data_IF_702263399219
#
_entry.id   IF_702263399219
#
_cell.length_a   1.000
_cell.length_b   1.000
_cell.length_c   1.000
_cell.angle_alpha   90.00
_cell.angle_beta   90.00
_cell.angle_gamma   90.00
#
_symmetry.space_group_name_H-M   'P 1'
#
loop_
_entity.id
_entity.type
_entity.pdbx_description
1 polymer ?
#
# COMPACT_ATOMS: atom_id res chain seq x y z
N UNK A 1 54.75 -8.84 -14.60
CA UNK A 1 53.48 -8.42 -14.28
C UNK A 1 53.45 -7.47 -12.93
N UNK A 2 53.39 -6.08 -13.47
CA UNK A 2 53.55 -5.51 -12.30
C UNK A 2 52.46 -4.94 -11.27
N UNK A 3 53.00 -4.96 -9.89
CA UNK A 3 52.31 -5.07 -8.30
C UNK A 3 51.02 -4.28 -8.62
N UNK A 4 51.21 -2.98 -9.48
CA UNK A 4 50.47 -1.54 -9.51
C UNK A 4 48.89 -2.16 -10.15
N UNK A 5 49.05 -2.88 -11.07
CA UNK A 5 47.80 -3.64 -10.83
C UNK A 5 46.65 -4.47 -9.67
N UNK A 6 47.40 -4.86 -8.84
CA UNK A 6 46.34 -5.28 -7.64
C UNK A 6 45.71 -4.39 -7.16
N UNK A 7 46.71 -3.38 -6.59
CA UNK A 7 46.21 -1.86 -5.96
C UNK A 7 44.66 -1.67 -6.86
N UNK A 8 44.73 -1.02 -7.85
CA UNK A 8 43.60 -0.66 -8.55
C UNK A 8 42.75 -1.79 -8.20
N UNK A 9 43.08 -2.66 -8.38
CA UNK A 9 41.35 -4.04 -8.26
C UNK A 9 40.68 -4.18 -7.15
N UNK A 10 41.90 -4.08 -6.12
CA UNK A 10 41.37 -3.94 -4.80
C UNK A 10 40.94 -2.77 -4.11
N UNK A 11 40.86 -1.34 -4.70
CA UNK A 11 40.34 -0.27 -4.90
C UNK A 11 39.45 -0.31 -4.95
N UNK A 12 38.96 -0.59 -6.89
CA UNK A 12 37.95 -0.69 -7.22
C UNK A 12 36.96 -1.92 -6.28
N UNK A 13 37.01 -2.91 -6.71
CA UNK A 13 36.83 -3.69 -5.14
C UNK A 13 36.15 -3.38 -3.69
N UNK A 14 36.93 -2.92 -3.43
CA UNK A 14 36.61 -1.50 -2.09
C UNK A 14 35.67 -0.64 -2.04
N UNK A 15 35.50 0.09 -3.00
CA UNK A 15 34.70 1.17 -3.60
C UNK A 15 32.88 0.42 -3.82
N UNK A 16 33.54 -0.74 -4.86
CA UNK A 16 31.75 -1.54 -4.84
C UNK A 16 31.30 -2.40 -3.27
N UNK A 17 32.08 -2.27 -2.51
CA UNK A 17 31.45 -2.72 -1.06
C UNK A 17 30.76 -1.06 -0.46
N UNK A 18 30.88 -0.40 -0.48
CA UNK A 18 30.78 1.16 -0.07
C UNK A 18 29.43 1.70 -0.83
N UNK A 19 28.51 0.71 -1.42
CA UNK A 19 27.71 1.27 -2.15
C UNK A 19 26.20 0.76 -1.21
N UNK A 20 26.44 1.29 0.19
CA UNK A 20 25.06 1.63 0.84
C UNK A 20 23.86 1.51 0.18
N UNK A 21 23.55 0.87 -0.27
CA UNK A 21 22.24 1.68 -0.79
C UNK A 21 21.14 1.85 0.19
N UNK A 22 21.38 3.64 0.33
CA UNK A 22 20.41 4.28 1.49
C UNK A 22 18.96 4.17 0.81
N UNK A 23 18.25 3.08 1.58
CA UNK A 23 16.86 2.63 1.02
C UNK A 23 15.90 4.04 2.27
N UNK A 24 16.08 5.37 2.04
CA UNK A 24 15.50 6.11 2.79
C UNK A 24 13.87 6.12 2.88
N UNK A 25 13.30 6.12 3.41
CA UNK A 25 11.82 6.18 3.57
C UNK A 25 11.22 6.89 4.87
N UNK A 26 10.05 6.94 5.25
CA UNK A 26 9.75 7.43 6.38
C UNK A 26 8.42 6.43 7.23
N UNK A 27 8.75 6.28 9.01
CA UNK A 27 7.86 5.70 9.73
C UNK A 27 7.21 6.54 10.77
N UNK A 28 5.61 6.59 10.74
CA UNK A 28 5.19 7.34 12.11
C UNK A 28 5.76 6.37 13.52
N UNK A 29 6.20 7.38 14.33
CA UNK A 29 6.67 6.89 15.33
C UNK A 29 6.15 7.48 16.87
N UNK A 30 5.10 8.03 16.55
CA UNK A 30 4.16 9.00 17.91
C UNK A 30 2.63 9.12 16.96
N UNK A 31 1.97 8.43 17.61
CA UNK A 31 1.55 6.96 18.13
C UNK A 31 2.32 6.18 17.32
N UNK A 32 2.96 5.54 17.89
CA UNK A 32 3.93 4.36 17.25
C UNK A 32 2.90 3.18 16.39
N UNK A 33 3.35 3.64 14.96
CA UNK A 33 2.52 2.81 14.31
C UNK A 33 2.48 1.29 14.75
N UNK A 34 1.32 0.54 14.00
CA UNK A 34 1.56 -0.93 13.87
C UNK A 34 2.87 -1.59 13.32
N UNK A 35 3.60 -1.01 12.47
CA UNK A 35 5.00 -1.91 11.99
C UNK A 35 6.12 -1.21 13.03
N UNK A 36 5.95 -0.10 13.73
CA UNK A 36 6.44 0.77 14.17
C UNK A 36 6.95 0.41 16.00
N UNK A 37 5.81 -0.31 16.34
CA UNK A 37 4.96 -0.62 18.05
C UNK A 37 6.47 -1.34 18.43
N UNK A 38 7.09 -2.37 18.20
CA UNK A 38 8.26 -3.19 19.03
C UNK A 38 9.20 -1.94 19.12
N UNK A 39 9.79 -1.00 18.58
CA UNK A 39 10.66 -0.27 19.07
C UNK A 39 10.82 0.68 20.16
N UNK A 40 9.38 0.80 20.50
CA UNK A 40 8.59 1.01 21.60
C UNK A 40 8.45 0.34 22.49
N UNK A 41 9.24 -0.76 22.56
CA UNK A 41 8.86 -2.04 23.55
C UNK A 41 7.73 -2.55 23.64
N UNK A 42 6.61 -2.41 22.53
CA UNK A 42 5.71 -3.09 22.71
C UNK A 42 5.40 -4.61 22.32
N UNK A 43 5.05 -5.47 23.05
CA UNK A 43 4.82 -7.45 22.64
C UNK A 43 4.75 -7.28 21.16
N UNK A 44 5.04 -6.52 20.12
CA UNK A 44 4.51 -6.85 18.91
C UNK A 44 5.48 -7.67 18.07
N UNK A 45 5.35 -8.41 16.94
CA UNK A 45 6.49 -8.89 15.59
C UNK A 45 6.97 -7.84 15.35
N UNK A 46 8.68 -7.95 15.43
CA UNK A 46 9.57 -6.80 14.87
C UNK A 46 9.14 -6.64 13.38
N UNK A 47 9.05 -4.94 12.66
CA UNK A 47 9.24 -5.39 11.18
C UNK A 47 10.33 -4.06 10.86
N UNK A 48 11.21 -4.68 10.75
CA UNK A 48 12.55 -3.91 10.39
C UNK A 48 12.37 -3.25 9.24
N UNK A 49 11.70 -3.14 8.61
CA UNK A 49 11.32 -2.45 7.33
C UNK A 49 10.24 -1.80 7.68
N UNK A 50 9.56 -1.17 8.91
CA UNK A 50 8.59 -0.33 9.14
C UNK A 50 8.75 1.10 8.51
N UNK A 51 10.04 1.81 8.66
CA UNK A 51 9.98 2.89 7.19
C UNK A 51 9.45 2.63 5.79
N UNK A 52 9.45 1.15 5.15
CA UNK A 52 8.57 0.80 3.98
C UNK A 52 7.18 0.66 4.15
N UNK A 53 6.19 1.13 4.45
CA UNK A 53 5.36 1.12 4.08
C UNK A 53 4.64 2.45 2.84
N UNK A 54 5.47 1.79 1.91
CA UNK A 54 5.40 2.82 0.55
C UNK A 54 4.38 2.74 -0.20
N UNK A 55 3.42 1.92 -0.13
CA UNK A 55 2.11 0.92 -1.23
C UNK A 55 2.78 -0.05 -1.96
N UNK A 56 4.21 -1.08 -1.62
CA UNK A 56 4.96 -1.48 -2.23
C UNK A 56 5.48 -1.09 -2.90
N UNK A 57 6.09 0.19 -2.79
CA UNK A 57 7.05 1.61 -3.70
C UNK A 57 6.02 1.79 -5.04
N UNK A 58 6.65 3.06 -5.70
CA UNK A 58 6.05 3.68 -6.92
C UNK A 58 5.44 2.81 -7.71
N UNK A 59 6.30 2.23 -8.26
CA UNK A 59 6.02 1.29 -9.98
C UNK A 59 4.79 0.30 -9.15
N UNK A 60 4.67 0.20 -8.16
CA UNK A 60 3.68 -1.23 -7.52
C UNK A 60 2.58 -0.67 -7.78
N UNK A 61 2.76 1.22 -6.64
CA UNK A 61 1.37 1.30 -6.48
C UNK A 61 0.61 2.09 -8.06
N UNK A 62 1.73 2.60 -8.70
CA UNK A 62 0.95 3.43 -9.94
C UNK A 62 0.92 2.42 -10.89
N UNK A 63 1.54 1.82 -11.17
CA UNK A 63 1.51 1.20 -13.08
C UNK A 63 0.56 -0.28 -12.87
N UNK A 64 1.05 -1.54 -11.59
CA UNK A 64 0.12 -1.83 -11.31
C UNK A 64 -0.88 -2.43 -10.38
N UNK A 65 -0.99 -1.32 -9.90
CA UNK A 65 -2.33 -1.24 -8.58
C UNK A 65 -3.52 -0.03 -8.94
N UNK A 66 -2.81 0.79 -10.27
CA UNK A 66 -3.67 1.72 -11.11
C UNK A 66 -3.78 3.36 -9.42
N UNK A 67 -2.36 3.24 -8.58
CA UNK A 67 -2.52 4.33 -7.83
C UNK A 67 -2.90 3.83 -6.69
N UNK A 68 -3.67 2.71 -6.81
CA UNK A 68 -3.85 2.07 -5.06
C UNK A 68 -3.03 1.60 -3.78
N UNK A 69 -3.32 2.34 -3.15
CA UNK A 69 -2.36 1.53 -1.63
C UNK A 69 -3.53 0.92 -0.67
N UNK A 70 -2.81 0.04 0.13
CA UNK A 70 -3.57 -0.40 1.10
C UNK A 70 -3.71 0.58 2.32
N UNK A 71 -4.26 0.42 3.01
CA UNK A 71 -4.87 1.49 4.09
C UNK A 71 -3.90 1.75 5.00
N UNK A 72 -3.22 0.89 5.53
CA UNK A 72 -1.97 1.11 6.37
C UNK A 72 -0.79 0.91 5.59
N UNK A 73 -0.59 1.27 4.40
CA UNK A 73 0.90 1.41 2.91
C UNK A 73 1.31 0.08 2.85
N UNK A 74 0.24 -0.89 2.63
CA UNK A 74 0.98 -2.10 2.47
C UNK A 74 0.53 -2.17 0.73
N UNK A 75 1.16 -3.15 0.13
CA UNK A 75 1.10 -3.10 -1.49
C UNK A 75 -0.67 -3.75 -1.87
N UNK A 76 -0.90 -2.87 -2.47
CA UNK A 76 -2.77 -3.07 -2.91
C UNK A 76 -2.98 -4.60 -3.51
N UNK A 77 -1.91 -4.84 -4.18
CA UNK A 77 -2.37 -5.88 -4.98
C UNK A 77 -2.69 -7.55 -3.73
N UNK A 78 -1.97 -7.50 -2.55
CA UNK A 78 -1.40 -8.60 -1.54
C UNK A 78 -2.98 -8.32 -1.37
N UNK A 79 -3.73 -9.78 -1.59
CA UNK A 79 -5.07 -9.67 -0.77
C UNK A 79 -4.99 -9.65 0.96
N UNK A 80 -6.26 -8.98 1.35
CA UNK A 80 -6.52 -8.81 2.53
C UNK A 80 -7.06 -9.55 3.62
N UNK A 81 -6.37 -9.33 5.00
CA UNK A 81 -6.19 -8.66 5.17
C UNK A 81 -4.83 -8.95 5.28
N UNK A 82 -3.69 -7.26 4.76
CA UNK A 82 -2.76 -7.49 4.63
C UNK A 82 -1.78 -7.19 5.88
N UNK A 83 -0.62 -7.43 5.77
CA UNK A 83 0.51 -7.30 6.97
C UNK A 83 -0.30 -6.55 8.08
N UNK A 84 -0.29 -5.12 7.75
CA UNK A 84 -0.73 -3.83 8.45
C UNK A 84 -1.82 -3.43 8.44
N UNK A 85 -3.03 -4.44 8.12
CA UNK A 85 -4.27 -4.22 8.26
C UNK A 85 -4.57 -4.97 9.53
N UNK A 86 -5.81 -4.51 10.19
CA UNK A 86 -6.96 -5.66 11.39
C UNK A 86 -6.79 -7.14 11.21
N UNK A 87 -6.34 -7.48 12.14
CA UNK A 87 -6.21 -9.48 11.84
C UNK A 87 -4.89 -9.57 10.67
N UNK A 88 -3.88 -8.63 10.07
CA UNK A 88 -2.73 -8.67 9.59
C UNK A 88 -1.78 -9.23 10.86
N UNK A 89 -0.13 -9.43 10.48
CA UNK A 89 0.50 -10.01 11.45
C UNK A 89 1.03 -8.30 12.37
N UNK A 90 0.40 -7.60 12.08
CA UNK A 90 1.09 -5.78 12.60
C UNK A 90 -0.18 -5.51 13.07
N UNK A 91 -1.64 -5.92 12.48
CA UNK A 91 -2.35 -4.93 13.03
C UNK A 91 -3.46 -5.89 13.55
N UNK A 92 -2.97 -6.23 15.28
CA UNK A 92 -2.94 -7.05 16.28
C UNK A 92 -4.56 -6.11 17.30
N UNK A 93 -4.54 -5.05 16.91
CA UNK A 93 -5.64 -4.10 18.07
C UNK A 93 -4.42 -3.60 18.72
N UNK A 94 -3.65 -3.34 19.10
CA UNK A 94 -3.24 -2.78 20.82
C UNK A 94 -3.04 -1.29 20.84
N UNK A 95 -3.52 -1.20 21.53
CA UNK A 95 -3.96 0.06 21.96
C UNK A 95 -2.29 1.11 22.34
N UNK A 96 -2.19 1.46 21.02
CA UNK A 96 -0.55 2.42 21.24
C UNK A 96 -0.82 3.56 21.72
N UNK A 97 -1.77 4.22 22.01
CA UNK A 97 -2.20 5.63 22.77
C UNK A 97 -3.21 5.88 23.44
N UNK A 98 -3.57 6.61 24.31
CA UNK A 98 -4.92 6.95 24.77
C UNK A 98 -5.06 8.44 24.63
N UNK A 99 -6.25 9.08 24.59
CA UNK A 99 -5.96 10.38 24.52
C UNK A 99 -7.53 11.35 25.17
N UNK A 100 -7.73 12.33 25.15
CA UNK A 100 -8.60 13.08 25.73
C UNK A 100 -9.45 13.50 24.38
N UNK A 101 -10.44 13.65 24.94
CA UNK A 101 -11.39 14.17 23.17
C UNK A 101 -10.98 15.67 22.94
N UNK A 102 -10.88 16.32 22.03
CA UNK A 102 -10.59 17.48 21.75
C UNK A 102 -9.12 17.66 22.48
N UNK A 103 -8.48 16.88 22.81
CA UNK A 103 -6.96 17.34 23.06
C UNK A 103 -5.73 17.33 21.86
N UNK A 104 -5.19 18.80 22.07
CA UNK A 104 -3.76 18.47 21.17
C UNK A 104 -3.12 18.05 21.26
N UNK A 105 -2.46 16.74 20.17
CA UNK A 105 -1.62 15.44 20.51
C UNK A 105 -0.34 16.03 19.69
N UNK A 106 1.07 15.92 20.10
CA UNK A 106 1.78 15.55 19.11
C UNK A 106 2.21 14.12 18.33
N UNK A 107 2.21 14.71 17.08
CA UNK A 107 2.36 13.41 16.32
C UNK A 107 4.07 13.04 15.69
N UNK A 108 4.64 12.17 15.50
CA UNK A 108 5.89 12.47 15.23
C UNK A 108 5.89 11.11 14.09
N UNK A 109 6.81 11.83 13.30
CA UNK A 109 7.19 10.97 11.88
C UNK A 109 9.01 11.20 11.58
N UNK A 110 9.29 9.46 11.99
CA UNK A 110 10.73 9.60 11.68
C UNK A 110 10.90 9.44 10.29
N UNK A 111 11.59 10.11 9.34
CA UNK A 111 12.21 10.38 7.69
C UNK A 111 13.33 10.05 7.87
N UNK A 112 13.57 9.28 7.20
CA UNK A 112 14.95 8.46 6.86
C UNK A 112 15.70 8.69 5.50
N UNK A 113 14.69 9.00 4.40
CA UNK A 113 14.71 10.09 3.39
C UNK A 113 14.00 11.07 3.14
N UNK A 114 14.16 12.43 2.73
CA UNK A 114 12.91 13.39 2.70
C UNK A 114 12.74 13.36 1.04
N UNK A 115 11.75 13.11 0.65
CA UNK A 115 11.25 13.04 -0.41
C UNK A 115 10.14 14.50 -1.05
N UNK A 116 10.55 15.28 -0.13
CA UNK A 116 9.80 16.68 -0.46
C UNK A 116 8.21 16.57 0.10
N UNK A 117 7.44 17.12 -0.25
CA UNK A 117 5.94 16.89 -0.28
C UNK A 117 4.98 17.32 1.09
N UNK A 118 4.09 16.75 1.43
CA UNK A 118 3.51 16.49 2.35
C UNK A 118 2.90 15.44 3.60
N UNK A 119 2.35 16.03 5.05
CA UNK A 119 1.86 14.61 5.35
C UNK A 119 0.63 15.13 6.20
N UNK A 120 -0.53 14.03 6.09
CA UNK A 120 -1.41 14.20 6.15
C UNK A 120 -2.09 12.97 7.63
N UNK A 121 -2.87 13.33 7.95
CA UNK A 121 -3.56 12.77 9.36
C UNK A 121 -4.79 12.19 9.35
N UNK A 122 -5.26 11.21 9.36
CA UNK A 122 -6.65 10.92 9.66
C UNK A 122 -6.92 9.99 10.53
N UNK A 123 -8.34 10.04 11.50
CA UNK A 123 -8.53 9.07 12.10
C UNK A 123 -10.28 8.83 11.53
N UNK A 124 -10.16 7.75 12.28
CA UNK A 124 -11.57 6.62 11.59
C UNK A 124 -12.08 6.23 13.63
N UNK A 125 -13.52 6.33 13.94
CA UNK A 125 -13.67 5.91 15.32
C UNK A 125 -14.42 4.06 14.75
N UNK A 126 -13.32 3.69 14.71
CA UNK A 126 -13.28 2.53 13.78
C UNK A 126 -14.00 1.10 15.35
N UNK A 127 -13.51 0.93 16.85
CA UNK A 127 -14.19 0.35 17.70
C UNK A 127 -14.05 -1.42 16.94
N UNK A 128 -13.34 -1.17 16.05
CA UNK A 128 -12.97 -2.85 15.84
C UNK A 128 -11.62 -3.50 15.24
N UNK A 129 -11.49 -4.10 16.45
CA UNK A 129 -9.72 -4.26 16.44
C UNK A 129 -9.84 -5.72 14.96
N UNK A 130 -10.60 -6.56 14.76
CA UNK A 130 -10.75 -7.61 13.97
C UNK A 130 -11.34 -7.36 12.59
N UNK A 131 -11.78 -6.07 12.43
CA UNK A 131 -11.90 -5.84 10.85
C UNK A 131 -11.41 -4.54 10.02
N UNK A 132 -11.02 -4.74 8.98
CA UNK A 132 -9.98 -3.51 8.28
C UNK A 132 -11.13 -2.20 8.14
N UNK A 133 -10.24 -1.23 8.64
CA UNK A 133 -10.95 -0.06 8.23
C UNK A 133 -10.84 0.24 7.19
N UNK A 134 -12.37 1.01 6.71
CA UNK A 134 -12.24 1.57 5.46
C UNK A 134 -11.65 2.94 5.09
N UNK A 135 -10.78 2.97 3.94
CA UNK A 135 -10.65 4.62 3.44
C UNK A 135 -11.41 5.57 3.29
N UNK A 136 -13.09 5.09 3.42
CA UNK A 136 -13.82 6.40 3.58
C UNK A 136 -14.48 6.64 5.19
N UNK A 137 -13.90 6.12 5.98
CA UNK A 137 -14.47 5.94 7.45
C UNK A 137 -13.45 7.66 7.58
N UNK A 138 -11.49 6.63 7.17
CA UNK A 138 -10.34 8.00 7.39
C UNK A 138 -11.27 9.18 6.80
N UNK A 139 -11.28 8.48 5.56
CA UNK A 139 -11.39 10.19 5.00
C UNK A 139 -12.72 11.06 5.29
N UNK A 140 -13.52 10.30 6.08
CA UNK A 140 -14.61 11.52 6.83
C UNK A 140 -13.84 12.58 8.10
N UNK A 141 -12.69 12.17 8.36
CA UNK A 141 -11.79 12.78 9.80
C UNK A 141 -10.61 13.12 9.65
N UNK A 142 -10.31 14.05 8.83
CA UNK A 142 -9.03 14.22 8.56
C UNK A 142 -8.88 14.94 9.86
N UNK A 143 -7.52 15.15 9.80
CA UNK A 143 -7.11 16.32 11.65
C UNK A 143 -6.23 17.24 11.17
N UNK A 144 -6.82 18.35 11.54
CA UNK A 144 -6.50 19.85 11.37
C UNK A 144 -5.30 19.42 12.24
N UNK A 145 -3.79 20.72 11.96
CA UNK A 145 -3.01 21.36 12.25
C UNK A 145 -3.43 22.21 13.52
N UNK A 146 -2.69 22.37 14.75
CA UNK A 146 -3.17 23.21 15.82
C UNK A 146 -2.74 24.62 15.45
N UNK A 147 -1.72 24.76 14.48
CA UNK A 147 -1.02 26.18 13.97
C UNK A 147 -2.10 26.84 13.31
N UNK A 148 -3.70 25.95 12.57
CA UNK A 148 -4.58 26.30 11.66
C UNK A 148 -4.41 26.27 10.46
N UNK A 149 -3.50 26.29 10.15
CA UNK A 149 -2.64 26.17 8.74
C UNK A 149 -3.84 24.94 7.74
N UNK A 150 -3.87 24.09 8.34
CA UNK A 150 -4.90 23.63 7.61
C UNK A 150 -4.52 21.83 7.98
N UNK A 151 -5.00 20.89 6.68
CA UNK A 151 -4.74 19.62 6.85
C UNK A 151 -3.31 18.92 6.54
N UNK A 152 -2.56 19.56 6.00
CA UNK A 152 -0.85 19.44 5.58
C UNK A 152 -0.34 19.85 5.97
N UNK A 153 0.98 19.18 7.03
CA UNK A 153 1.94 19.35 7.21
C UNK A 153 3.37 19.28 5.86
N UNK A 154 4.35 20.38 5.87
CA UNK A 154 4.95 20.05 4.98
C UNK A 154 6.57 20.11 5.21
N UNK A 155 7.12 19.09 5.73
CA UNK A 155 8.27 18.84 5.87
C UNK A 155 9.54 19.74 5.75
N UNK A 156 10.39 20.15 6.30
CA UNK A 156 11.61 20.76 6.06
C UNK A 156 12.48 19.91 5.67
N UNK A 157 13.14 20.35 4.68
CA UNK A 157 14.22 19.65 4.10
C UNK A 157 15.33 18.78 5.54
N UNK A 158 15.77 17.67 5.43
CA UNK A 158 16.44 16.77 5.73
C UNK A 158 15.95 15.58 6.66
N UNK A 159 16.23 14.78 7.68
CA UNK A 159 15.92 13.61 8.24
C UNK A 159 15.87 13.63 9.40
N UNK A 160 15.24 12.73 9.68
CA UNK A 160 15.68 12.79 11.22
C UNK A 160 14.03 12.74 12.01
N UNK A 161 13.33 13.12 13.15
CA UNK A 161 12.08 13.32 13.26
C UNK A 161 11.89 14.59 13.57
N UNK A 162 10.11 14.77 12.53
CA UNK A 162 9.03 15.55 12.27
C UNK A 162 8.04 15.66 13.30
N UNK A 163 8.08 16.16 14.32
CA UNK A 163 7.01 16.94 14.92
C UNK A 163 5.45 17.71 14.41
N UNK A 164 4.66 16.92 14.90
CA UNK A 164 3.62 17.83 14.03
C UNK A 164 2.20 18.05 15.26
N UNK A 165 1.70 19.06 15.59
CA UNK A 165 0.79 19.30 16.54
C UNK A 165 -0.61 18.80 15.49
N UNK A 166 -1.63 18.30 16.06
CA UNK A 166 -2.50 18.02 15.74
C UNK A 166 -3.94 17.69 16.29
N UNK A 167 -5.30 18.74 16.26
CA UNK A 167 -6.02 18.68 17.17
C UNK A 167 -7.32 17.69 17.09
N UNK A 168 -7.28 16.54 17.70
CA UNK A 168 -8.70 16.10 17.92
C UNK A 168 -10.03 16.75 17.80
N UNK A 169 -10.98 15.56 17.15
CA UNK A 169 -11.85 15.85 17.26
C UNK A 169 -12.83 16.29 18.66
N UNK A 170 -13.43 17.61 19.00
CA UNK A 170 -14.21 17.34 21.15
C UNK A 170 -14.91 16.37 20.80
N UNK A 171 -15.78 15.96 19.62
CA UNK A 171 -17.15 15.20 20.24
C UNK A 171 -16.81 13.29 19.70
N UNK A 172 -15.87 13.47 19.51
CA UNK A 172 -14.83 12.16 18.70
C UNK A 172 -14.46 11.14 20.30
N UNK A 173 -15.20 10.17 20.63
CA UNK A 173 -14.92 8.97 21.12
C UNK A 173 -14.90 7.64 20.60
N UNK A 174 -13.68 6.71 21.08
CA UNK A 174 -13.73 5.65 20.22
C UNK A 174 -12.68 4.89 21.38
N UNK A 175 -12.97 3.15 21.79
CA UNK A 175 -11.95 2.38 22.57
C UNK A 175 -11.17 2.10 21.61
N UNK A 176 -11.05 1.77 20.43
CA UNK A 176 -10.19 1.87 19.08
C UNK A 176 -10.42 2.25 18.36
N UNK A 177 -9.72 3.79 17.97
CA UNK A 177 -9.67 5.07 16.44
C UNK A 177 -8.34 3.42 15.87
N UNK A 178 -8.90 3.77 14.45
CA UNK A 178 -7.36 3.78 13.77
C UNK A 178 -7.14 5.33 13.24
N UNK A 179 -5.90 5.56 13.72
CA UNK A 179 -4.91 7.07 13.02
C UNK A 179 -3.86 6.67 12.13
N UNK A 180 -4.40 7.19 11.19
CA UNK A 180 -3.61 6.97 10.19
C UNK A 180 -2.58 8.56 9.92
N UNK A 181 -1.29 8.15 9.65
CA UNK A 181 -0.53 9.14 8.52
C UNK A 181 -0.35 8.63 7.12
N UNK A 182 -0.36 9.32 6.62
CA UNK A 182 -0.18 9.52 5.19
C UNK A 182 1.40 10.43 4.82
N UNK A 183 2.33 9.82 4.12
CA UNK A 183 3.02 10.96 3.10
C UNK A 183 2.82 11.01 1.77
N UNK A 184 2.47 12.08 1.03
CA UNK A 184 2.57 11.99 -0.17
C UNK A 184 4.20 12.42 -0.87
N UNK A 185 4.95 12.01 -1.39
CA UNK A 185 5.94 12.95 -1.55
C UNK A 185 6.07 14.09 -2.58
N UNK A 186 6.87 14.75 -3.11
CA UNK A 186 6.84 15.68 -3.86
C UNK A 186 8.08 16.01 -4.78
N UNK A 187 9.29 14.82 -4.63
CA UNK A 187 10.07 14.69 -5.87
C UNK A 187 9.99 14.70 -7.13
N UNK A 188 8.77 13.62 -7.76
CA UNK A 188 8.62 13.45 -8.82
C UNK A 188 8.26 14.01 -10.00
N UNK A 189 8.83 14.71 -10.89
CA UNK A 189 8.06 15.40 -12.05
C UNK A 189 6.41 14.77 -12.50
N UNK A 190 6.01 15.69 -12.91
CA UNK A 190 4.43 15.08 -13.49
C UNK A 190 3.76 16.26 -14.07
N UNK A 191 2.64 16.01 -14.37
CA UNK A 191 1.49 17.10 -15.18
C UNK A 191 0.73 17.16 -14.01
N UNK A 192 0.12 18.30 -13.96
CA UNK A 192 -0.52 19.18 -12.54
C UNK A 192 -1.86 19.33 -13.47
N UNK A 193 -2.97 19.34 -12.57
CA UNK A 193 -4.34 19.37 -12.93
C UNK A 193 -4.33 20.49 -14.14
N UNK A 194 -3.64 21.79 -13.40
CA UNK A 194 -3.77 23.16 -14.41
C UNK A 194 -3.48 22.99 -16.03
N UNK A 195 -2.44 21.91 -16.26
CA UNK A 195 -2.22 21.28 -17.55
C UNK A 195 -0.59 21.81 -17.53
N UNK A 196 0.43 22.43 -16.88
CA UNK A 196 1.49 22.34 -16.79
C UNK A 196 1.76 21.11 -16.20
N UNK A 197 3.43 21.29 -16.31
CA UNK A 197 4.20 20.20 -15.19
C UNK A 197 5.13 20.75 -14.91
N UNK A 198 5.62 20.17 -13.49
CA UNK A 198 6.17 20.58 -12.46
C UNK A 198 6.70 19.29 -11.70
N UNK A 199 7.74 19.29 -10.86
CA UNK A 199 8.15 18.97 -9.69
C UNK A 199 6.76 18.82 -8.63
N UNK A 200 6.42 17.68 -8.15
CA UNK A 200 5.59 17.61 -7.16
C UNK A 200 4.06 17.01 -7.96
N UNK A 201 4.32 17.34 -9.15
CA UNK A 201 2.59 17.49 -10.20
C UNK A 201 2.57 15.72 -10.05
N UNK A 202 1.24 15.33 -10.50
CA UNK A 202 1.07 13.82 -10.92
C UNK A 202 0.96 12.89 -9.74
N UNK A 203 1.61 11.67 -10.42
CA UNK A 203 1.57 10.41 -9.21
C UNK A 203 2.65 10.78 -8.50
N UNK A 204 2.92 10.38 -7.33
CA UNK A 204 3.89 10.50 -6.53
C UNK A 204 3.91 9.39 -5.50
N UNK A 205 5.14 8.66 -5.11
CA UNK A 205 5.36 8.05 -3.82
C UNK A 205 4.58 8.12 -2.76
N UNK A 206 4.18 7.13 -1.95
CA UNK A 206 3.01 7.42 -1.30
C UNK A 206 3.09 6.47 -0.04
N UNK A 207 3.50 7.19 1.18
CA UNK A 207 3.91 6.34 2.58
C UNK A 207 2.31 6.32 3.57
N UNK A 208 2.17 5.37 4.22
CA UNK A 208 1.12 5.65 5.13
C UNK A 208 1.61 4.33 6.26
N UNK A 209 1.19 5.12 7.64
CA UNK A 209 1.26 3.92 8.98
C UNK A 209 0.12 4.05 9.50
N UNK A 210 -0.22 2.84 10.22
CA UNK A 210 -1.60 3.23 11.10
C UNK A 210 -1.31 3.03 12.50
N UNK A 211 -1.91 3.41 13.00
CA UNK A 211 -1.56 3.28 15.11
C UNK A 211 -2.70 2.94 15.33
N UNK A 212 -3.09 1.99 16.43
CA UNK A 212 -4.43 1.71 17.03
C UNK A 212 -4.39 2.78 18.60
N UNK A 213 -5.51 3.75 18.60
CA UNK A 213 -5.77 4.54 19.82
C UNK A 213 -6.47 4.70 20.07
N UNK A 214 -7.07 5.01 21.34
CA UNK A 214 -8.17 5.09 22.10
C UNK A 214 -8.83 6.69 22.31
N UNK A 215 -9.95 7.46 22.22
CA UNK A 215 -10.14 8.51 23.28
C UNK A 215 -11.10 8.42 23.98
N UNK A 216 -10.91 9.19 24.86
CA UNK A 216 -12.24 8.64 25.92
C UNK A 216 -11.88 9.46 27.34
N UNK A 217 -12.80 9.60 28.30
CA UNK A 217 -12.18 9.83 29.52
C UNK A 217 -11.17 8.93 30.28
N UNK A 218 -10.07 9.61 30.08
CA UNK A 218 -8.73 9.39 30.22
C UNK A 218 -8.17 8.90 31.68
N UNK A 219 -8.37 7.97 32.84
CA UNK A 219 -8.32 7.58 33.95
C UNK A 219 -6.67 7.44 33.49
N UNK A 220 -5.25 8.56 33.82
CA UNK A 220 -4.38 8.24 33.82
C UNK A 220 -3.29 7.47 32.51
N UNK A 221 -2.71 7.67 32.16
CA UNK A 221 -2.05 7.37 30.78
C UNK A 221 -1.33 6.20 31.64
N UNK A 222 -1.29 4.84 31.50
CA UNK A 222 -0.14 3.30 32.09
C UNK A 222 0.56 3.49 30.89
N UNK A 223 0.63 4.29 29.68
CA UNK A 223 1.41 3.55 28.63
C UNK A 223 2.31 4.79 28.36
N UNK A 224 3.65 3.60 28.55
CA UNK A 224 5.23 4.58 28.90
C UNK A 224 5.35 5.65 28.14
N UNK A 225 5.48 7.03 28.88
CA UNK A 225 6.12 7.97 27.85
C UNK A 225 7.47 7.49 27.51
N UNK A 226 7.52 6.70 26.63
CA UNK A 226 9.10 7.01 26.03
C UNK A 226 9.88 8.33 25.53
N UNK A 227 9.86 9.41 26.37
CA UNK A 227 10.44 10.43 25.94
C UNK A 227 12.33 10.20 25.63
N UNK A 228 12.90 8.90 25.41
CA UNK A 228 14.08 8.64 25.04
C UNK A 228 14.19 7.99 23.59
N UNK A 229 14.76 8.70 22.78
CA UNK A 229 15.07 7.72 21.60
C UNK A 229 15.54 6.33 22.14
N UNK A 230 15.45 5.54 21.81
CA UNK A 230 16.07 4.08 21.40
C UNK A 230 17.64 4.04 21.02
N UNK A 231 18.80 3.76 22.09
CA UNK A 231 19.78 4.58 21.44
C UNK A 231 19.95 3.93 19.99
N UNK A 232 20.89 4.47 19.38
CA UNK A 232 20.99 4.40 17.98
C UNK A 232 22.34 3.05 17.87
N UNK A 233 21.47 1.69 17.92
CA UNK A 233 22.34 1.02 17.65
C UNK A 233 23.62 0.21 18.57
N UNK A 234 23.53 -1.11 19.27
CA UNK A 234 24.38 -1.53 20.13
C UNK A 234 26.20 -1.08 19.32
N UNK A 235 26.91 -0.66 20.38
CA UNK A 235 28.30 -0.84 19.72
C UNK A 235 28.61 -2.08 19.86
N UNK A 236 29.51 -1.83 18.55
CA UNK A 236 30.29 -3.49 18.62
C UNK A 236 31.40 -3.60 19.36
N UNK A 237 31.48 -2.77 20.63
CA UNK A 237 32.17 -2.95 22.02
C UNK A 237 31.79 -3.93 22.76
N UNK A 238 30.76 -3.78 22.84
CA UNK A 238 29.60 -4.66 23.75
C UNK A 238 29.47 -6.16 23.47
N UNK A 239 30.95 -6.73 22.78
CA UNK A 239 30.98 -8.38 22.94
C UNK A 239 31.88 -8.54 23.70
N UNK A 240 31.34 -9.51 25.14
CA UNK A 240 32.39 -9.70 25.62
C UNK A 240 33.47 -10.78 25.16
N UNK A 241 34.94 -10.73 25.44
CA UNK A 241 35.73 -11.72 25.13
C UNK A 241 34.95 -13.06 25.24
N UNK A 242 35.11 -14.12 24.03
CA UNK A 242 34.59 -15.53 24.29
C UNK A 242 35.61 -15.94 25.75
N UNK A 243 35.28 -16.57 26.56
CA UNK A 243 35.58 -17.90 27.37
C UNK A 243 35.80 -18.99 27.13
N UNK A 244 37.43 -18.88 27.28
CA UNK A 244 37.99 -20.46 26.25
C UNK A 244 37.11 -21.26 26.90
N UNK A 245 36.37 -22.12 26.13
CA UNK A 245 35.60 -23.36 26.50
C UNK A 245 36.93 -24.59 26.62
N UNK A 246 36.58 -25.07 27.32
CA UNK A 246 37.30 -26.31 27.70
C UNK A 246 36.88 -27.43 27.10
N UNK A 247 38.00 -28.18 26.14
CA UNK A 247 37.67 -29.30 25.73
C UNK A 247 37.54 -30.48 25.95
N UNK A 248 36.22 -30.70 25.92
CA UNK A 248 35.68 -31.67 25.94
C UNK A 248 36.10 -32.92 25.26
N UNK A 249 36.96 -33.93 25.04
CA UNK A 249 37.43 -34.86 23.96
C UNK A 249 35.89 -35.60 24.49
N UNK A 250 35.32 -35.44 23.14
CA UNK A 250 34.34 -36.22 22.49
C UNK A 250 34.73 -37.20 21.47
N UNK A 251 34.72 -39.20 22.13
CA UNK A 251 35.29 -39.73 20.86
C UNK A 251 34.44 -40.23 20.19
N UNK A 252 35.01 -40.18 18.77
CA UNK A 252 33.99 -40.71 17.54
C UNK A 252 33.40 -41.84 17.79
N UNK A 253 32.19 -42.09 18.13
CA UNK A 253 31.81 -43.31 17.90
C UNK A 253 31.69 -44.24 16.19
N UNK A 254 31.87 -44.87 15.52
CA UNK A 254 32.00 -45.09 14.33
C UNK A 254 30.68 -45.70 13.29
N UNK A 255 30.15 -44.88 12.07
CA UNK A 255 28.73 -44.91 11.53
C UNK A 255 28.92 -46.26 10.72
N UNK A 256 27.94 -46.76 10.66
CA UNK A 256 27.60 -48.13 9.44
C UNK A 256 27.32 -47.60 7.90
N UNK A 257 28.10 -48.75 7.26
CA UNK A 257 28.54 -48.03 5.96
C UNK A 257 27.11 -48.25 4.95
N UNK A 258 26.82 -47.59 4.16
CA UNK A 258 26.62 -47.97 3.34
C UNK A 258 25.94 -49.15 1.78
N UNK A 259 24.94 -49.69 1.90
CA UNK A 259 25.25 -50.74 0.67
C UNK A 259 25.01 -50.27 -0.45
N UNK A 260 25.76 -51.13 -1.27
CA UNK A 260 25.67 -50.42 -2.47
C UNK A 260 24.78 -51.27 -3.44
N UNK A 261 23.72 -51.05 -4.23
CA UNK A 261 22.97 -51.39 -5.25
C UNK A 261 23.52 -51.66 -6.63
N UNK A 262 23.22 -52.07 -7.64
CA UNK A 262 24.20 -52.65 -8.62
C UNK A 262 23.73 -51.92 -9.55
N UNK A 263 24.79 -51.84 -11.09
CA UNK A 263 24.37 -51.29 -12.32
C UNK A 263 23.76 -51.28 -13.44
N UNK A 264 23.10 -51.01 -13.85
CA UNK A 264 21.58 -52.14 -14.90
C UNK A 264 21.66 -50.12 -15.90
N UNK A 265 21.97 -50.52 -16.78
CA UNK A 265 21.46 -49.66 -17.80
C UNK A 265 20.37 -49.44 -18.63
N UNK A 266 19.18 -48.50 -18.88
CA UNK A 266 18.49 -48.81 -20.25
C UNK A 266 18.62 -47.99 -20.75
N UNK A 267 18.26 -48.54 -22.46
CA UNK A 267 18.46 -47.62 -23.46
C UNK A 267 17.82 -46.12 -24.15
N UNK A 268 18.09 -45.49 -24.91
CA UNK A 268 17.39 -44.37 -25.24
C UNK A 268 16.41 -44.87 -26.42
N UNK A 269 14.80 -44.01 -25.49
CA UNK A 269 13.97 -43.79 -26.87
C UNK A 269 13.94 -43.66 -28.31
N UNK A 270 13.14 -44.33 -29.29
CA UNK A 270 13.74 -44.25 -30.94
C UNK A 270 12.54 -43.23 -30.91
N UNK A 271 13.02 -42.09 -32.03
CA UNK A 271 11.99 -41.24 -32.40
C UNK A 271 10.75 -42.05 -33.11
N UNK A 272 9.69 -41.68 -33.07
CA UNK A 272 8.63 -41.93 -34.32
C UNK A 272 8.46 -41.04 -35.84
N UNK A 273 8.36 -42.19 -37.09
CA UNK A 273 8.09 -41.41 -38.35
C UNK A 273 7.18 -40.77 -38.45
N UNK A 274 6.98 -39.54 -39.12
CA UNK A 274 6.03 -39.35 -39.97
C UNK A 274 5.69 -40.19 -41.40
N UNK A 275 4.37 -40.34 -41.27
CA UNK A 275 3.71 -40.36 -42.80
C UNK A 275 2.40 -40.90 -42.54
N UNK A 276 1.48 -40.23 -43.67
CA UNK A 276 0.26 -40.43 -44.41
C UNK A 276 -1.41 -40.70 -44.16
N UNK A 277 -2.10 -39.39 -44.18
CA UNK A 277 -3.55 -39.56 -44.53
C UNK A 277 -4.33 -40.16 -43.96
N UNK A 278 -5.72 -39.68 -44.17
CA UNK A 278 -6.76 -39.40 -44.99
C UNK A 278 -7.24 -38.12 -44.89
N UNK A 279 -7.76 -36.99 -45.52
CA UNK A 279 -8.41 -36.13 -45.52
C UNK A 279 -10.29 -36.88 -45.21
N UNK A 280 -11.22 -36.24 -44.91
CA UNK A 280 -12.65 -36.04 -44.96
C UNK A 280 -13.43 -35.76 -44.18
N UNK A 281 -13.99 -34.88 -44.79
CA UNK A 281 -15.65 -33.97 -44.28
C UNK A 281 -15.61 -33.94 -42.97
N UNK A 282 -16.38 -32.38 -42.65
CA UNK A 282 -17.47 -31.64 -41.72
C UNK A 282 -18.09 -32.37 -41.00
N UNK A 283 -18.10 -31.87 -39.84
CA UNK A 283 -19.12 -32.15 -38.73
C UNK A 283 -20.11 -30.90 -37.99
N UNK A 284 -21.29 -30.99 -37.54
CA UNK A 284 -21.87 -29.93 -37.64
C UNK A 284 -22.27 -29.48 -36.33
N UNK A 285 -22.67 -28.11 -36.00
CA UNK A 285 -23.19 -27.07 -34.93
C UNK A 285 -24.04 -27.82 -33.99
N UNK A 286 -23.84 -28.23 -32.67
CA UNK A 286 -24.64 -28.88 -31.90
C UNK A 286 -24.87 -27.35 -31.09
N UNK A 287 -26.54 -27.09 -30.37
CA UNK A 287 -26.20 -26.16 -29.88
C UNK A 287 -26.49 -26.62 -28.13
N UNK A 288 -25.94 -25.88 -27.06
CA UNK A 288 -25.81 -26.04 -25.93
C UNK A 288 -27.32 -26.14 -24.74
N UNK A 289 -27.53 -26.76 -24.22
CA UNK A 289 -28.93 -26.05 -23.33
C UNK A 289 -28.53 -25.29 -22.60
N UNK A 290 -29.62 -24.91 -21.89
CA UNK A 290 -29.38 -23.79 -20.64
C UNK A 290 -29.73 -24.99 -18.85
N UNK A 291 -28.65 -24.12 -18.06
CA UNK A 291 -29.22 -24.99 -16.83
C UNK A 291 -30.45 -24.68 -16.30
N UNK A 292 -30.83 -25.92 -15.66
CA UNK A 292 -32.05 -25.66 -14.50
C UNK A 292 -31.73 -24.81 -12.82
N UNK A 293 -32.89 -24.55 -12.41
CA UNK A 293 -32.73 -24.22 -10.83
C UNK A 293 -32.80 -25.01 -10.38
N UNK A 294 -31.83 -24.63 -9.41
CA UNK A 294 -32.40 -25.52 -7.52
C UNK A 294 -33.19 -25.59 -6.74
N UNK A 295 -33.43 -26.88 -5.72
CA UNK A 295 -34.31 -27.13 -5.45
C UNK A 295 -34.37 -25.99 -3.78
N UNK A 296 -35.45 -25.86 -3.66
CA UNK A 296 -35.73 -25.26 -2.21
C UNK A 296 -36.19 -26.18 -1.18
N UNK A 297 -35.53 -26.47 -0.05
CA UNK A 297 -35.79 -27.39 1.10
C UNK A 297 -36.78 -26.55 2.02
N UNK A 298 -37.76 -27.27 2.17
CA UNK A 298 -38.80 -26.86 3.36
C UNK A 298 -38.93 -27.49 4.72
N UNK A 299 -38.49 -26.96 5.72
CA UNK A 299 -38.20 -27.42 6.83
C UNK A 299 -39.53 -27.48 8.04
N UNK A 300 -40.53 -28.92 8.28
CA UNK A 300 -41.57 -28.26 9.11
C UNK A 300 -41.27 -29.14 10.07
N UNK A 301 -41.50 -27.75 11.36
CA UNK A 301 -41.81 -28.43 12.70
C UNK A 301 -41.78 -27.07 13.48
N UNK A 302 -43.08 -26.53 13.75
CA UNK A 302 -43.42 -25.85 14.82
C UNK A 302 -45.44 -25.76 14.72
N UNK A 303 -45.97 -25.90 16.01
CA UNK A 303 -47.39 -26.32 15.90
C UNK A 303 -48.30 -24.68 15.96
N UNK A 304 -49.42 -24.57 15.58
CA UNK A 304 -50.11 -23.64 14.80
C UNK A 304 -50.78 -23.14 16.51
N UNK A 305 -50.71 -21.89 16.95
CA UNK A 305 -51.86 -21.05 18.04
C UNK A 305 -52.61 -20.33 17.03
N UNK A 306 -53.94 -20.44 17.36
CA UNK A 306 -54.75 -19.46 17.31
C UNK A 306 -54.96 -18.64 17.76
N UNK A 307 -55.09 -17.32 17.88
CA UNK A 307 -55.80 -16.10 18.59
C UNK A 307 -56.61 -15.19 17.58
N UNK A 308 -58.04 -15.09 18.08
CA UNK A 308 -58.72 -14.54 17.21
C UNK A 308 -58.60 -13.08 17.75
N UNK A 309 -58.99 -12.37 17.28
CA UNK A 309 -58.91 -10.68 16.44
C UNK A 309 -60.16 -9.93 16.90
N UNK A 310 -60.97 -10.08 18.18
CA UNK A 310 -62.18 -9.12 17.88
C UNK A 310 -62.23 -7.64 18.03
N UNK A 311 -62.52 -7.23 16.72
CA UNK A 311 -62.23 -5.42 16.70
C UNK A 311 -63.21 -5.15 17.36
N UNK A 312 -63.10 -3.30 18.27
CA UNK A 312 -64.16 -2.71 18.64
C UNK A 312 -64.81 -1.64 17.72
N UNK A 313 -65.60 -1.66 17.42
CA UNK A 313 -66.31 -0.20 16.56
C UNK A 313 -66.38 1.20 17.40
N UNK A 314 -65.69 2.49 17.09
CA UNK A 314 -66.20 3.34 17.55
C UNK A 314 -65.89 4.45 16.76
N UNK A 315 -67.16 5.12 16.33
CA UNK A 315 -67.50 6.52 15.46
C UNK A 315 -66.52 7.95 16.12
N UNK A 316 -65.87 8.68 15.36
CA UNK A 316 -65.97 9.86 15.81
C UNK A 316 -65.83 10.75 14.39
N UNK A 317 -65.79 11.95 14.35
CA UNK A 317 -66.45 12.93 12.68
C UNK A 317 -65.16 13.59 13.08
N UNK A 318 -64.31 13.51 12.20
CA UNK A 318 -63.02 14.66 11.94
C UNK A 318 -62.78 14.73 10.53
N UNK A 319 -63.58 16.06 9.74
CA UNK A 319 -62.80 16.28 8.16
C UNK A 319 -61.62 17.03 8.56
N UNK A 320 -60.28 16.65 7.55
CA UNK A 320 -59.57 17.24 7.29
C UNK A 320 -60.03 18.28 6.03
N UNK A 321 -60.15 19.51 6.23
CA UNK A 321 -59.32 20.07 4.55
C UNK A 321 -58.06 19.37 3.95
N UNK A 322 -58.71 19.13 2.75
CA UNK A 322 -57.66 18.42 1.86
C UNK A 322 -57.17 19.67 1.45
N UNK A 323 -55.27 20.08 1.31
CA UNK A 323 -54.90 21.21 0.73
C UNK A 323 -54.19 20.18 -0.43
N UNK A 324 -54.33 20.43 -1.47
CA UNK A 324 -53.03 19.15 -2.60
C UNK A 324 -52.32 19.89 -2.32
N UNK A 325 -51.41 18.28 -2.34
CA UNK A 325 -49.52 18.17 -2.29
C UNK A 325 -49.47 18.94 -3.49
N UNK A 326 -48.00 19.69 -3.90
CA UNK A 326 -47.54 20.05 -4.88
C UNK A 326 -47.00 18.41 -5.59
N UNK A 327 -47.60 18.16 -6.67
CA UNK A 327 -46.85 17.18 -7.84
C UNK A 327 -45.24 17.59 -8.08
N UNK A 328 -44.75 16.33 -7.98
CA UNK A 328 -43.05 16.57 -8.29
C UNK A 328 -42.85 16.63 -9.63
N UNK A 329 -42.40 17.19 -10.37
CA UNK A 329 -42.01 18.00 -11.86
C UNK A 329 -41.21 16.27 -12.05
N UNK A 330 -42.15 15.62 -13.06
CA UNK A 330 -41.08 14.67 -13.69
C UNK A 330 -40.81 15.15 -15.52
N UNK A 331 -39.64 15.46 -15.37
CA UNK A 331 -38.98 15.86 -17.18
C UNK A 331 -39.46 14.24 -17.66
N UNK A 332 -40.19 14.46 -18.69
CA UNK A 332 -40.56 13.49 -19.61
C UNK A 332 -39.81 14.24 -20.84
N UNK A 333 -38.42 12.81 -21.20
CA UNK A 333 -37.85 13.01 -22.00
C UNK A 333 -38.43 12.16 -22.93
N UNK A 334 -38.58 13.17 -24.08
CA UNK A 334 -38.82 12.28 -25.27
C UNK A 334 -37.98 11.19 -25.85
N UNK A 335 -38.67 10.25 -26.27
CA UNK A 335 -38.26 9.11 -27.34
C UNK A 335 -36.96 9.65 -28.23
N UNK A 336 -35.53 9.89 -27.70
CA UNK A 336 -35.02 9.62 -28.80
C UNK A 336 -34.50 8.38 -29.98
N UNK A 337 -34.80 8.24 -30.99
CA UNK A 337 -34.71 6.85 -31.72
C UNK A 337 -33.50 6.34 -31.41
N UNK A 338 -33.22 4.59 -31.45
CA UNK A 338 -32.52 4.15 -31.33
C UNK A 338 -31.55 3.66 -32.87
N UNK A 339 -30.53 4.88 -33.11
CA UNK A 339 -29.86 4.10 -34.33
C UNK A 339 -29.36 3.02 -34.05
N UNK A 340 -29.63 1.11 -34.37
CA UNK A 340 -28.50 0.41 -34.44
C UNK A 340 -27.08 0.89 -34.28
N UNK A 341 -26.62 1.09 -33.43
CA UNK A 341 -24.45 1.19 -33.63
C UNK A 341 -24.37 -0.34 -34.21
N UNK A 342 -23.36 -0.06 -35.39
CA UNK A 342 -23.27 -1.77 -35.79
C UNK A 342 -21.95 -2.40 -34.84
N UNK A 343 -22.19 -3.54 -34.79
CA UNK A 343 -21.14 -4.34 -33.75
C UNK A 343 -19.58 -4.21 -33.63
N UNK A 344 -19.01 -4.08 -32.89
CA UNK A 344 -17.27 -3.92 -33.22
C UNK A 344 -16.63 -4.90 -33.90
N UNK A 345 -16.07 -5.10 -34.84
CA UNK A 345 -15.41 -6.07 -35.54
C UNK A 345 -14.19 -5.95 -34.60
N UNK A 346 -13.71 -7.06 -34.07
CA UNK A 346 -12.41 -7.08 -33.46
C UNK A 346 -11.16 -7.16 -34.06
N UNK A 347 -10.43 -6.23 -34.85
CA UNK A 347 -9.11 -6.14 -35.43
C UNK A 347 -7.70 -6.47 -34.66
N UNK A 348 -6.80 -7.33 -35.31
CA UNK A 348 -5.64 -7.61 -34.82
C UNK A 348 -4.79 -6.64 -33.93
N UNK A 349 -3.89 -6.76 -32.99
CA UNK A 349 -2.94 -5.68 -32.36
C UNK A 349 -2.71 -4.37 -33.29
N UNK A 350 -2.78 -3.11 -33.41
CA UNK A 350 -1.89 -1.84 -33.67
C UNK A 350 -0.65 -2.10 -32.54
N UNK A 351 0.33 -1.66 -32.89
CA UNK A 351 1.39 -1.47 -32.19
C UNK A 351 1.08 -0.19 -31.59
N UNK A 352 1.72 0.15 -30.24
CA UNK A 352 1.97 1.75 -29.53
C UNK A 352 1.80 2.91 -30.53
N UNK A 353 1.03 3.59 -30.70
CA UNK A 353 1.35 5.12 -31.53
C UNK A 353 2.58 5.81 -30.64
N UNK A 354 3.12 5.75 -31.60
CA UNK A 354 4.31 6.64 -30.97
C UNK A 354 3.78 7.97 -31.03
N UNK A 355 3.51 8.60 -29.98
CA UNK A 355 3.82 10.06 -29.34
C UNK A 355 5.34 10.15 -29.26
N UNK A 356 5.98 10.40 -30.35
CA UNK A 356 7.82 11.19 -29.75
C UNK A 356 7.04 12.53 -29.74
N UNK A 357 7.00 12.95 -28.63
CA UNK A 357 7.24 14.12 -28.80
C UNK A 357 8.91 14.50 -28.90
N UNK A 358 9.70 14.76 -29.91
CA UNK A 358 10.58 15.16 -30.17
C UNK A 358 10.54 16.77 -30.36
N UNK A 359 10.79 17.55 -29.03
CA UNK A 359 11.49 18.63 -28.95
C UNK A 359 12.70 18.29 -28.61
N UNK A 360 13.58 17.94 -29.63
CA UNK A 360 14.84 18.39 -29.48
C UNK A 360 15.06 19.65 -29.71
N UNK A 361 15.62 20.00 -29.03
CA UNK A 361 16.93 21.09 -28.75
C UNK A 361 18.30 20.46 -28.84
N UNK A 362 19.02 20.59 -29.54
CA UNK A 362 20.67 19.49 -29.92
C UNK A 362 21.33 20.13 -28.78
N UNK A 363 21.70 18.98 -28.21
CA UNK A 363 22.90 18.76 -27.27
C UNK A 363 23.55 17.46 -27.47
N UNK A 364 24.35 16.77 -27.91
CA UNK A 364 25.13 15.28 -27.69
C UNK A 364 25.97 16.07 -26.42
N UNK A 365 24.90 15.33 -25.57
CA UNK A 365 25.63 15.32 -24.34
C UNK A 365 24.28 15.17 -22.85
N UNK A 366 22.97 15.20 -23.39
CA UNK A 366 21.61 15.11 -22.76
C UNK A 366 21.18 13.52 -21.93
N UNK A 367 20.47 14.08 -20.59
CA UNK A 367 19.49 13.27 -20.27
C UNK A 367 18.55 12.66 -20.90
N UNK A 368 18.12 11.14 -20.82
CA UNK A 368 17.02 11.23 -21.25
C UNK A 368 16.12 10.42 -20.42
N UNK A 369 14.76 10.59 -20.13
CA UNK A 369 13.94 10.01 -19.07
C UNK A 369 13.70 8.72 -19.18
N UNK A 370 13.52 7.33 -18.46
CA UNK A 370 13.47 5.99 -19.01
C UNK A 370 12.25 5.05 -17.74
N UNK A 371 11.74 4.06 -18.63
CA UNK A 371 10.91 3.24 -17.51
C UNK A 371 9.40 4.11 -17.82
N UNK A 372 8.56 4.46 -17.00
CA UNK A 372 7.36 5.17 -16.67
C UNK A 372 7.56 6.50 -17.02
N UNK A 373 8.68 6.87 -16.47
CA UNK A 373 8.74 8.54 -17.01
C UNK A 373 9.02 8.77 -18.42
N UNK A 374 9.71 8.15 -19.25
CA UNK A 374 9.62 8.32 -20.23
C UNK A 374 8.42 9.15 -21.27
N UNK A 375 7.01 9.02 -20.75
CA UNK A 375 5.88 9.37 -21.87
C UNK A 375 5.57 10.47 -21.20
N UNK A 376 6.35 10.83 -19.65
CA UNK A 376 6.09 12.61 -19.22
C UNK A 376 6.60 13.48 -20.11
N UNK A 377 5.81 14.66 -20.41
CA UNK A 377 6.26 15.60 -21.13
C UNK A 377 6.95 16.70 -20.31
N UNK A 378 7.96 17.41 -20.61
CA UNK A 378 8.83 17.88 -19.77
C UNK A 378 10.16 17.35 -18.74
N UNK A 379 10.24 15.76 -19.09
CA UNK A 379 10.82 15.06 -17.79
C UNK A 379 12.33 14.91 -18.58
N UNK A 380 12.41 15.26 -19.61
CA UNK A 380 13.87 14.95 -20.31
C UNK A 380 14.79 16.59 -19.66
N UNK A 381 13.81 17.17 -19.69
CA UNK A 381 14.11 18.66 -19.46
C UNK A 381 14.57 18.36 -17.81
N UNK A 382 13.61 18.18 -16.78
CA UNK A 382 13.86 17.88 -15.83
C UNK A 382 15.10 16.87 -15.55
N UNK A 383 15.39 15.89 -16.03
CA UNK A 383 16.76 14.93 -15.86
C UNK A 383 17.58 15.68 -16.40
N UNK A 384 17.80 16.70 -17.20
CA UNK A 384 19.26 16.80 -17.63
C UNK A 384 19.32 18.49 -16.29
N UNK A 385 18.28 18.86 -16.27
CA UNK A 385 18.37 19.90 -15.21
C UNK A 385 18.85 19.26 -13.41
N UNK A 386 18.13 18.12 -13.48
CA UNK A 386 18.64 17.64 -12.33
C UNK A 386 19.45 16.82 -11.89
N UNK A 387 20.00 16.27 -12.73
CA UNK A 387 21.46 15.77 -12.92
C UNK A 387 22.32 16.26 -12.77
N UNK A 388 22.72 17.74 -13.62
CA UNK A 388 23.26 18.42 -13.30
C UNK A 388 23.67 19.64 -12.06
N UNK A 389 22.67 19.29 -10.85
CA UNK A 389 22.65 19.53 -9.87
C UNK A 389 23.71 18.53 -8.99
N UNK A 390 23.78 16.98 -9.03
CA UNK A 390 23.96 16.37 -8.83
C UNK A 390 23.38 15.04 -8.51
N UNK A 391 21.73 14.91 -8.83
CA UNK A 391 20.79 14.61 -8.38
C UNK A 391 20.19 13.73 -9.33
N UNK A 392 20.82 12.65 -9.71
CA UNK A 392 20.78 11.70 -10.86
C UNK A 392 19.68 10.07 -10.76
N UNK A 393 18.48 10.47 -10.45
CA UNK A 393 17.93 8.94 -10.23
C UNK A 393 17.88 7.58 -10.87
N UNK A 394 18.90 7.17 -11.12
CA UNK A 394 18.79 5.67 -12.29
C UNK A 394 17.17 5.46 -12.63
N UNK A 395 16.43 5.35 -11.60
CA UNK A 395 15.17 4.75 -11.81
C UNK A 395 14.09 5.65 -12.57
N UNK A 396 14.63 7.01 -13.20
CA UNK A 396 13.95 8.03 -14.08
C UNK A 396 14.51 8.47 -14.87
N UNK A 397 16.16 8.75 -14.82
CA UNK A 397 16.98 9.46 -15.54
C UNK A 397 18.28 8.49 -16.11
N UNK A 398 18.56 8.61 -17.70
CA UNK A 398 19.77 7.71 -18.46
C UNK A 398 20.70 8.76 -19.23
N UNK A 399 21.83 9.53 -18.28
CA UNK A 399 22.37 10.08 -18.70
C UNK A 399 23.77 10.24 -18.84
N UNK A 400 24.05 9.37 -20.52
CA UNK A 400 24.96 8.78 -21.26
C UNK A 400 26.63 9.65 -21.30
#
# INVERSE_FOLDING_TARGET
>A
MEPTFYFIYAAAFCLLFTMRSVSGHGRLVEPPSRSSMWRFGFKTKPNYNDNELFCGGYTVQWQRNGGKCGVCGDAWHIPSPRPNEAGGIYGQGVISRKYSPGQVIKSTVDITANHRGFFEFKLCPHNSPTTVVSQDCLDSFPLELADGSGTRYFPAPGTGPFSVQLVLPHHLTCSQCVFQWTYTAGNNWGRCENGTSKVGCGPQETFRGCADIAIGDVETNDIPTYNERPPEKPSISAIPPRRPTQRTRFRPQPRPRPTRPSTARPSPPRRPYYNQRPVTTRKPYTRRPRPRPRPTYTNNNLPSREYTTRRPSRPTTYRPIYTPRPTPYRPQYGKIPVTKKPRPVYKHKMPPKKTTNLETEGGQGGCRAVGVWASIAGIASWCDSNCARGYCPASHCDCS
#
